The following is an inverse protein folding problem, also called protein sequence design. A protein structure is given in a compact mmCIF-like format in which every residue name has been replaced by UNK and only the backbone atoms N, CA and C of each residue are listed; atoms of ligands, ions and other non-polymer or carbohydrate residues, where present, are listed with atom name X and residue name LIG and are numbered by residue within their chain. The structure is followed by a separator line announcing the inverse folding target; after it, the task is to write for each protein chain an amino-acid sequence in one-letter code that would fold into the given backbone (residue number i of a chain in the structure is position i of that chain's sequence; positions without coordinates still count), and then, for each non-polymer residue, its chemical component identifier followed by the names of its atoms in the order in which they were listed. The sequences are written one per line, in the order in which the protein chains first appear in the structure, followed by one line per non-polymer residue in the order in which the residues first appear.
data_IF_009742678191
#
_entry.id   IF_009742678191
#
_cell.length_a   1.000
_cell.length_b   1.000
_cell.length_c   1.000
_cell.angle_alpha   90.00
_cell.angle_beta   90.00
_cell.angle_gamma   90.00
#
_symmetry.space_group_name_H-M   'P 1'
#
loop_
_entity.id
_entity.type
_entity.pdbx_description
1 polymer ?
#
# COMPACT_ATOMS: atom_id res chain seq x y z
N UNK A 1 -0.06 7.75 -9.11
CA UNK A 1 -1.38 7.62 -8.66
C UNK A 1 -1.65 7.44 -7.05
N UNK A 2 -1.02 6.27 -6.50
CA UNK A 2 -0.54 5.95 -5.26
C UNK A 2 -0.23 6.83 -4.11
N UNK A 3 0.80 7.75 -4.63
CA UNK A 3 1.27 8.78 -3.54
C UNK A 3 0.58 9.67 -3.57
N UNK A 4 -0.45 10.19 -3.78
CA UNK A 4 -1.33 11.11 -3.38
C UNK A 4 -2.26 11.04 -2.01
N UNK A 5 -2.21 9.68 -1.61
CA UNK A 5 -2.78 8.84 -0.55
C UNK A 5 -2.15 9.19 0.78
N UNK A 6 -0.89 9.61 0.60
CA UNK A 6 0.02 9.78 1.44
C UNK A 6 0.30 11.43 2.07
N UNK A 7 -0.09 12.03 0.34
CA UNK A 7 -0.24 13.93 1.10
C UNK A 7 -1.88 13.87 1.89
N UNK A 8 -2.55 12.97 1.61
CA UNK A 8 -4.19 13.01 1.97
C UNK A 8 -3.58 12.70 3.74
N UNK A 9 -3.29 11.54 3.69
CA UNK A 9 -2.73 10.94 5.20
C UNK A 9 -1.66 12.05 6.02
N UNK A 10 -1.47 13.05 5.15
CA UNK A 10 -0.55 14.35 6.18
C UNK A 10 -1.48 15.45 6.40
N UNK A 11 -2.24 15.57 4.84
CA UNK A 11 -3.04 17.11 5.31
C UNK A 11 -4.23 16.83 6.82
N UNK A 12 -4.96 15.60 6.24
CA UNK A 12 -6.43 15.33 7.02
C UNK A 12 -6.23 15.24 8.73
N UNK A 13 -5.42 14.17 9.19
CA UNK A 13 -5.03 14.74 10.44
C UNK A 13 -4.58 15.64 11.04
N UNK A 14 -3.87 16.71 10.12
CA UNK A 14 -3.53 18.19 10.95
C UNK A 14 -4.53 18.89 11.34
N UNK A 15 -5.52 19.37 9.59
CA UNK A 15 -6.36 19.68 9.80
C UNK A 15 -7.49 19.07 11.03
N UNK A 16 -7.95 18.02 10.92
CA UNK A 16 -8.65 17.49 12.16
C UNK A 16 -8.43 17.72 12.89
N UNK A 17 -6.90 17.65 13.96
CA UNK A 17 -6.26 17.78 14.94
C UNK A 17 -6.75 19.67 15.33
N UNK A 18 -6.46 20.58 14.16
CA UNK A 18 -6.39 22.00 14.32
C UNK A 18 -7.99 22.38 14.31
N UNK A 19 -8.92 21.80 13.90
CA UNK A 19 -10.47 21.83 14.17
C UNK A 19 -11.04 21.72 15.15
N UNK A 20 -10.66 20.31 15.70
CA UNK A 20 -11.19 19.13 16.58
C UNK A 20 -10.65 20.10 17.83
N UNK A 21 -9.29 19.86 18.11
CA UNK A 21 -8.26 20.13 19.43
C UNK A 21 -8.40 21.28 19.80
N UNK A 22 -7.76 22.29 18.51
CA UNK A 22 -7.24 23.73 18.93
C UNK A 22 -8.74 24.52 18.71
N UNK A 23 -9.35 24.64 18.00
CA UNK A 23 -10.30 25.33 17.41
C UNK A 23 -11.73 24.69 17.96
N UNK A 24 -12.31 23.77 18.86
CA UNK A 24 -12.97 23.46 19.49
C UNK A 24 -14.40 22.97 18.63
N UNK A 25 -14.22 22.94 17.26
CA UNK A 25 -15.59 22.77 16.26
C UNK A 25 -15.97 21.44 16.54
N UNK A 26 -17.38 21.69 16.74
CA UNK A 26 -18.35 20.46 16.48
C UNK A 26 -17.67 19.80 15.19
N UNK A 27 -17.63 18.25 15.69
CA UNK A 27 -17.35 17.50 15.02
C UNK A 27 -18.26 17.21 13.70
N UNK A 28 -19.67 17.78 13.52
CA UNK A 28 -20.21 17.63 12.04
C UNK A 28 -19.67 18.95 11.04
N UNK A 29 -19.04 19.98 11.87
CA UNK A 29 -18.80 21.35 10.79
C UNK A 29 -17.27 20.67 10.53
N UNK A 30 -16.32 20.33 11.23
CA UNK A 30 -15.38 19.66 10.90
C UNK A 30 -15.45 18.61 9.54
N UNK A 31 -16.25 17.97 9.75
CA UNK A 31 -16.58 17.12 8.71
C UNK A 31 -16.96 17.83 7.23
N UNK A 32 -17.72 18.30 7.39
CA UNK A 32 -18.46 19.61 6.39
C UNK A 32 -17.70 20.36 5.48
N UNK A 33 -16.39 20.72 6.37
CA UNK A 33 -15.15 21.59 5.66
C UNK A 33 -14.45 20.70 5.14
N UNK A 34 -14.02 19.56 5.50
CA UNK A 34 -13.31 18.18 4.52
C UNK A 34 -13.65 18.05 3.49
N UNK A 35 -15.00 17.71 3.39
CA UNK A 35 -16.13 17.84 2.35
C UNK A 35 -16.33 19.20 1.33
N UNK A 36 -16.03 20.04 1.55
CA UNK A 36 -15.71 21.27 1.11
C UNK A 36 -14.68 21.46 0.17
N UNK A 37 -14.26 20.76 1.10
CA UNK A 37 -12.31 20.91 0.52
C UNK A 37 -12.04 19.50 -0.61
N UNK A 38 -12.40 18.39 -0.69
CA UNK A 38 -12.69 17.65 -1.45
C UNK A 38 -13.46 17.91 -2.85
N UNK A 39 -14.26 18.62 -2.43
CA UNK A 39 -14.95 18.68 -3.63
C UNK A 39 -14.78 19.11 -5.34
N UNK A 40 -14.35 20.16 -4.61
CA UNK A 40 -13.41 21.30 -5.55
C UNK A 40 -12.07 20.61 -6.48
N UNK A 41 -11.54 20.16 -5.22
CA UNK A 41 -10.28 19.05 -5.40
C UNK A 41 -10.31 18.20 -7.04
N UNK A 42 -11.58 17.35 -6.36
CA UNK A 42 -12.37 16.21 -7.32
C UNK A 42 -12.66 16.26 -8.70
N UNK A 43 -13.41 17.57 -8.10
CA UNK A 43 -13.72 18.12 -9.56
C UNK A 43 -12.61 18.65 -10.42
N UNK A 44 -12.07 19.53 -10.25
CA UNK A 44 -10.76 19.93 -10.89
C UNK A 44 -9.86 18.73 -11.80
N UNK A 45 -9.74 17.79 -10.77
CA UNK A 45 -9.07 16.71 -10.97
C UNK A 45 -9.75 15.62 -12.26
N UNK A 46 -11.30 15.88 -12.19
CA UNK A 46 -11.97 15.07 -13.07
C UNK A 46 -12.27 15.65 -14.70
N UNK A 47 -12.05 17.03 -14.83
CA UNK A 47 -11.80 17.96 -15.55
C UNK A 47 -10.17 17.54 -16.11
N UNK A 48 -9.25 17.72 -15.63
CA UNK A 48 -8.01 18.12 -15.41
C UNK A 48 -7.28 16.54 -16.63
N UNK A 49 -8.19 15.46 -15.89
CA UNK A 49 -7.58 13.90 -16.79
C UNK A 49 -8.19 14.07 -18.40
N UNK A 50 -7.68 14.31 -18.89
CA UNK A 50 -7.18 13.96 -20.57
C UNK A 50 -6.74 12.16 -20.37
N UNK A 51 -7.79 11.33 -21.04
CA UNK A 51 -7.86 10.10 -20.98
C UNK A 51 -6.62 10.23 -22.45
N UNK A 52 -5.06 9.28 -22.61
CA UNK A 52 -4.56 9.49 -22.96
C UNK A 52 -5.61 9.25 -24.49
N UNK A 53 -5.16 9.68 -25.88
CA UNK A 53 -5.98 9.64 -27.06
C UNK A 53 -5.57 7.47 -27.48
N UNK A 54 -6.33 6.91 -27.46
CA UNK A 54 -6.19 5.21 -27.70
C UNK A 54 -6.06 5.50 -29.70
N UNK A 55 -6.12 6.72 -30.38
CA UNK A 55 -6.06 6.72 -31.58
C UNK A 55 -4.93 6.27 -32.44
N UNK A 56 -3.64 6.01 -31.38
CA UNK A 56 -2.18 5.66 -32.14
C UNK A 56 -2.02 4.04 -32.13
N UNK A 57 -2.60 3.38 -30.82
CA UNK A 57 -2.75 2.11 -30.93
C UNK A 57 -3.83 1.35 -31.70
N UNK A 58 -4.76 2.06 -31.62
CA UNK A 58 -5.93 1.85 -32.56
C UNK A 58 -5.35 1.54 -34.43
N UNK A 59 -4.62 2.75 -34.46
CA UNK A 59 -4.20 2.98 -36.28
C UNK A 59 -3.02 1.90 -36.60
N UNK A 60 -1.98 1.24 -35.48
CA UNK A 60 -1.36 0.49 -35.57
C UNK A 60 -2.24 -0.82 -35.78
N UNK A 61 -2.62 -1.11 -34.98
CA UNK A 61 -3.75 -2.47 -35.19
C UNK A 61 -4.33 -2.37 -36.44
N UNK A 62 -5.19 -1.69 -37.04
CA UNK A 62 -5.90 -1.32 -37.94
C UNK A 62 -5.25 -1.48 -39.30
N UNK A 63 -4.01 -0.49 -39.57
CA UNK A 63 -2.87 -0.98 -40.53
C UNK A 63 -2.61 -2.05 -40.83
N UNK A 64 -2.41 -3.04 -39.44
CA UNK A 64 -1.43 -4.11 -39.39
C UNK A 64 -3.07 -5.48 -39.92
N UNK A 65 -4.10 -5.13 -39.35
CA UNK A 65 -5.69 -5.89 -39.70
C UNK A 65 -6.05 -5.50 -41.14
N UNK A 66 -5.84 -4.17 -41.66
CA UNK A 66 -6.35 -4.32 -43.15
C UNK A 66 -5.74 -5.04 -44.59
N UNK A 67 -4.89 -6.44 -43.68
CA UNK A 67 -4.27 -7.34 -44.97
C UNK A 67 -4.88 -9.05 -44.47
N UNK A 68 -5.81 -9.13 -43.58
CA UNK A 68 -6.21 -10.29 -43.11
C UNK A 68 -8.12 -10.13 -42.70
N UNK A 69 -8.42 -10.65 -43.62
CA UNK A 69 -10.15 -10.92 -43.39
C UNK A 69 -10.77 -10.00 -41.93
N UNK A 70 -12.02 -9.39 -42.71
CA UNK A 70 -13.18 -8.84 -42.29
C UNK A 70 -13.58 -10.49 -41.39
N UNK A 71 -14.18 -10.19 -40.11
CA UNK A 71 -15.06 -11.00 -39.51
C UNK A 71 -15.86 -10.39 -38.45
N UNK A 72 -16.57 -10.55 -37.93
CA UNK A 72 -17.30 -10.07 -36.63
C UNK A 72 -16.35 -9.94 -35.81
N UNK A 73 -15.91 -8.99 -34.99
CA UNK A 73 -15.11 -8.68 -33.30
C UNK A 73 -15.73 -9.44 -31.92
N UNK A 74 -14.96 -10.84 -32.37
CA UNK A 74 -15.01 -11.73 -31.10
C UNK A 74 -14.92 -10.67 -30.03
N UNK A 75 -16.17 -10.99 -29.18
CA UNK A 75 -16.05 -10.55 -27.92
C UNK A 75 -14.61 -11.51 -27.01
N UNK A 76 -13.54 -10.46 -26.65
CA UNK A 76 -12.11 -10.64 -26.41
C UNK A 76 -13.09 -11.30 -24.59
N UNK A 77 -12.92 -13.02 -24.93
CA UNK A 77 -13.32 -13.63 -23.54
C UNK A 77 -12.03 -12.85 -22.92
N UNK A 78 -12.57 -12.68 -21.41
CA UNK A 78 -11.89 -12.25 -20.01
C UNK A 78 -10.84 -13.20 -19.93
N UNK A 79 -9.57 -13.12 -20.57
CA UNK A 79 -8.26 -13.79 -20.62
C UNK A 79 -7.74 -13.93 -18.83
N UNK A 80 -8.60 -15.35 -18.02
CA UNK A 80 -8.25 -15.69 -16.75
C UNK A 80 -6.57 -16.37 -17.04
N UNK A 81 -5.85 -16.14 -17.70
CA UNK A 81 -4.83 -17.39 -18.02
C UNK A 81 -3.80 -16.49 -16.62
N UNK A 82 -3.99 -15.39 -16.16
CA UNK A 82 -3.21 -14.89 -15.11
C UNK A 82 -3.49 -15.13 -13.58
N UNK A 83 -4.99 -15.62 -13.73
CA UNK A 83 -5.49 -15.96 -12.50
C UNK A 83 -5.10 -17.51 -12.00
N UNK A 84 -4.60 -18.17 -13.31
CA UNK A 84 -4.30 -19.49 -12.89
C UNK A 84 -2.65 -19.52 -12.60
N UNK A 85 -1.97 -18.30 -13.07
CA UNK A 85 -0.95 -18.39 -12.79
C UNK A 85 -0.22 -18.40 -11.17
N UNK A 86 0.44 -19.61 -10.86
CA UNK A 86 0.75 -20.09 -9.18
C UNK A 86 2.02 -18.71 -8.57
N UNK A 87 2.40 -18.02 -9.87
CA UNK A 87 3.29 -17.31 -9.21
C UNK A 87 2.19 -15.93 -8.88
N UNK A 88 1.62 -15.36 -9.54
CA UNK A 88 0.34 -14.02 -9.33
C UNK A 88 -0.35 -14.94 -7.83
N UNK A 89 -0.79 -16.33 -7.63
CA UNK A 89 -1.59 -16.54 -6.35
C UNK A 89 -0.77 -16.37 -5.64
N UNK A 90 0.50 -16.68 -5.46
CA UNK A 90 1.28 -16.81 -4.28
C UNK A 90 1.78 -15.26 -3.99
N UNK A 91 1.89 -14.02 -4.93
CA UNK A 91 1.90 -12.60 -4.42
C UNK A 91 0.67 -12.54 -4.01
N UNK A 92 -0.50 -12.69 -4.40
CA UNK A 92 -1.88 -12.54 -4.08
C UNK A 92 -1.52 -13.27 -2.00
N UNK A 93 -1.38 -14.56 -2.19
CA UNK A 93 -1.66 -14.97 -0.92
C UNK A 93 -0.49 -14.10 0.40
N UNK A 94 0.63 -13.64 -0.65
CA UNK A 94 1.67 -13.18 0.33
C UNK A 94 1.55 -11.78 0.78
N UNK A 95 0.75 -11.14 -0.20
CA UNK A 95 0.27 -9.60 -0.08
C UNK A 95 -0.84 -9.69 1.15
N UNK A 96 -1.64 -10.67 1.35
CA UNK A 96 -2.84 -10.77 1.98
C UNK A 96 -2.67 -11.10 3.27
N UNK A 97 -1.66 -12.24 3.27
CA UNK A 97 -0.71 -12.18 4.84
C UNK A 97 -0.33 -11.34 5.50
N UNK A 98 0.33 -10.26 4.37
CA UNK A 98 1.44 -9.33 5.15
C UNK A 98 0.27 -8.45 5.62
N UNK A 99 -0.41 -8.35 4.77
CA UNK A 99 -1.65 -7.27 5.29
C UNK A 99 -2.12 -7.39 6.46
N UNK A 100 -2.43 -8.65 7.05
CA UNK A 100 -3.33 -9.05 8.39
C UNK A 100 -2.20 -8.17 9.63
N UNK A 101 -0.66 -8.03 9.28
CA UNK A 101 0.09 -7.56 10.48
C UNK A 101 0.27 -5.73 9.95
N UNK A 102 -0.03 -5.63 8.52
CA UNK A 102 0.44 -4.23 8.50
C UNK A 102 -0.22 -2.84 9.45
N UNK A 103 -1.66 -3.37 9.16
CA UNK A 103 -2.33 -1.91 10.03
C UNK A 103 -2.45 -1.80 11.64
N UNK A 104 -1.40 -3.12 12.14
CA UNK A 104 -1.43 -3.05 13.48
C UNK A 104 -0.39 -1.81 14.35
N UNK A 105 0.70 -1.69 13.35
CA UNK A 105 1.66 -0.87 13.54
C UNK A 105 1.45 0.58 13.55
N UNK A 106 0.22 0.89 11.95
CA UNK A 106 -0.21 2.13 11.62
C UNK A 106 -1.21 2.72 12.45
N UNK A 107 -2.09 1.83 12.83
CA UNK A 107 -2.75 2.57 14.26
C UNK A 107 -2.88 2.12 15.72
N UNK A 108 -2.00 1.90 16.01
CA UNK A 108 -2.05 1.41 17.33
C UNK A 108 -0.80 2.45 17.78
N UNK A 109 0.69 2.55 16.89
CA UNK A 109 1.55 3.75 17.19
C UNK A 109 0.81 4.86 18.11
N UNK A 110 -0.53 5.80 17.71
CA UNK A 110 -0.42 6.74 18.57
C UNK A 110 -0.82 6.58 19.66
N UNK A 111 -1.78 5.27 20.26
CA UNK A 111 -1.80 4.77 21.29
C UNK A 111 -0.64 4.29 22.46
N UNK A 112 0.02 3.63 21.29
CA UNK A 112 1.33 3.51 22.26
C UNK A 112 2.02 4.40 22.72
N UNK A 113 1.88 5.82 21.98
CA UNK A 113 2.95 6.33 22.57
C UNK A 113 2.24 7.81 23.63
N UNK A 114 1.27 7.27 23.61
CA UNK A 114 0.09 7.93 24.91
C UNK A 114 0.66 6.81 26.09
N UNK A 115 0.68 5.81 25.93
CA UNK A 115 0.80 4.60 26.99
C UNK A 115 2.47 5.04 27.42
N UNK A 116 3.27 5.16 26.77
CA UNK A 116 4.57 5.29 26.98
C UNK A 116 4.77 7.19 27.41
N UNK A 117 3.89 7.96 27.92
CA UNK A 117 3.92 9.12 28.08
C UNK A 117 4.22 10.17 26.93
N UNK A 118 3.76 10.35 26.32
CA UNK A 118 3.75 10.75 24.98
C UNK A 118 2.72 11.75 24.82
N UNK A 119 2.80 13.23 24.96
CA UNK A 119 1.46 13.99 24.40
C UNK A 119 0.60 13.63 23.49
N UNK A 120 -0.27 13.54 23.97
CA UNK A 120 -1.17 13.52 22.87
C UNK A 120 -1.65 13.92 21.54
N UNK A 121 -1.15 15.41 21.53
CA UNK A 121 -0.64 16.19 20.35
C UNK A 121 0.57 15.82 19.10
N UNK A 122 1.19 15.31 20.32
CA UNK A 122 2.46 14.52 19.62
C UNK A 122 2.16 13.65 19.18
N UNK A 123 1.12 12.47 20.06
CA UNK A 123 1.07 11.22 18.93
C UNK A 123 -0.04 11.42 18.29
N UNK A 124 -0.91 12.24 17.97
CA UNK A 124 -1.47 12.84 16.65
C UNK A 124 -0.94 12.97 15.06
N UNK A 125 0.45 13.70 15.86
CA UNK A 125 1.29 14.14 14.60
C UNK A 125 2.13 12.50 13.83
N UNK A 126 2.12 11.97 14.42
CA UNK A 126 3.45 10.63 14.66
C UNK A 126 2.39 10.06 13.16
N UNK A 127 1.16 10.16 13.19
CA UNK A 127 0.37 9.70 11.92
C UNK A 127 0.61 10.75 10.43
N UNK A 128 1.08 11.56 10.41
CA UNK A 128 1.44 12.54 9.68
C UNK A 128 2.97 12.51 9.42
N UNK A 129 3.80 12.37 10.65
CA UNK A 129 4.91 11.98 10.49
C UNK A 129 5.28 10.44 9.60
N UNK A 130 4.58 9.63 9.89
CA UNK A 130 4.61 8.56 9.12
C UNK A 130 4.06 7.96 7.80
N UNK A 131 3.20 9.72 7.07
CA UNK A 131 2.44 9.61 6.06
C UNK A 131 3.98 9.79 5.51
N UNK A 132 4.07 11.10 5.95
CA UNK A 132 5.32 11.84 5.46
C UNK A 132 6.86 10.43 4.72
N UNK A 133 7.13 9.76 5.80
CA UNK A 133 8.07 9.00 5.39
C UNK A 133 7.70 8.20 4.47
N UNK A 134 6.12 7.68 4.09
CA UNK A 134 5.54 6.81 3.40
C UNK A 134 5.55 7.15 2.31
N UNK A 135 5.79 8.81 2.05
CA UNK A 135 5.70 9.02 0.72
C UNK A 135 6.96 9.01 0.32
N UNK A 136 8.14 9.43 1.18
CA UNK A 136 9.45 9.52 0.44
C UNK A 136 9.84 7.53 0.39
N UNK A 137 9.51 6.55 0.94
CA UNK A 137 9.39 5.47 1.37
C UNK A 137 9.01 5.04 -0.63
N UNK A 138 7.60 5.52 -1.18
CA UNK A 138 6.93 5.11 -2.36
C UNK A 138 7.41 5.54 -3.46
N UNK A 139 8.13 7.22 -3.53
CA UNK A 139 8.98 7.80 -4.62
C UNK A 139 10.30 6.73 -4.81
N UNK A 140 11.03 6.95 -3.28
CA UNK A 140 12.05 6.42 -3.71
C UNK A 140 12.19 4.78 -3.97
N UNK A 141 11.40 4.33 -3.62
CA UNK A 141 11.70 2.83 -4.00
C UNK A 141 10.75 2.40 -5.33
N UNK A 142 9.68 3.55 -6.03
CA UNK A 142 9.53 3.47 -7.22
C UNK A 142 10.61 3.90 -8.27
N UNK A 143 11.77 4.70 -7.71
CA UNK A 143 12.52 4.72 -8.41
C UNK A 143 13.73 3.59 -8.72
N UNK A 144 13.56 3.02 -7.55
CA UNK A 144 14.78 1.57 -7.27
C UNK A 144 13.88 0.59 -8.18
N UNK A 145 12.70 0.46 -8.15
CA UNK A 145 12.24 -0.65 -8.67
C UNK A 145 12.88 -0.73 -10.59
N UNK A 146 13.02 0.42 -10.74
CA UNK A 146 13.56 0.26 -12.64
C UNK A 146 14.87 -0.31 -12.19
N UNK A 147 15.70 -0.33 -11.51
CA UNK A 147 17.09 -0.62 -11.13
C UNK A 147 17.20 -1.98 -10.34
N UNK A 148 16.49 -2.63 -9.53
CA UNK A 148 16.69 -4.10 -8.97
C UNK A 148 15.52 -5.00 -9.01
N UNK A 149 14.82 -4.47 -9.90
CA UNK A 149 13.33 -5.24 -10.15
C UNK A 149 12.02 -5.34 -8.79
N UNK A 150 11.02 -5.08 -9.80
CA UNK A 150 9.58 -5.30 -8.46
C UNK A 150 9.76 -5.94 -7.45
N UNK A 151 9.50 -7.64 -7.68
CA UNK A 151 9.46 -8.60 -6.80
C UNK A 151 10.39 -8.22 -5.71
N UNK A 152 12.09 -8.39 -6.33
CA UNK A 152 12.88 -8.09 -5.37
C UNK A 152 12.88 -7.27 -4.18
N UNK A 153 12.68 -5.59 -4.15
CA UNK A 153 12.15 -4.72 -3.56
C UNK A 153 11.06 -5.27 -2.89
N UNK A 154 9.87 -5.84 -3.37
CA UNK A 154 8.69 -5.61 -2.78
C UNK A 154 8.80 -6.61 -1.58
N UNK A 155 9.74 -8.24 -1.86
CA UNK A 155 10.12 -8.81 -1.18
C UNK A 155 10.89 -8.22 0.48
N UNK A 156 11.90 -7.52 0.22
CA UNK A 156 12.91 -6.76 0.86
C UNK A 156 12.38 -6.01 1.56
N UNK A 157 11.25 -4.57 1.01
CA UNK A 157 10.45 -4.00 1.63
C UNK A 157 9.75 -4.84 2.42
N UNK A 158 8.99 -5.74 2.30
CA UNK A 158 8.05 -6.28 3.77
C UNK A 158 8.57 -6.83 4.85
N UNK A 159 9.41 -7.56 4.10
CA UNK A 159 10.51 -8.70 5.61
C UNK A 159 10.98 -7.32 6.53
N UNK A 160 11.84 -6.01 5.70
CA UNK A 160 12.40 -4.79 6.54
C UNK A 160 11.28 -4.34 7.03
N UNK A 161 9.60 -4.10 6.89
CA UNK A 161 8.29 -4.07 7.74
C UNK A 161 8.32 -4.66 8.57
N UNK A 162 8.56 -6.21 8.73
CA UNK A 162 8.34 -7.17 9.30
C UNK A 162 9.42 -7.20 10.72
N UNK A 163 10.37 -6.54 10.45
CA UNK A 163 11.20 -6.47 11.36
C UNK A 163 11.00 -5.59 12.09
N UNK A 164 11.08 -4.15 11.27
CA UNK A 164 10.85 -3.04 11.94
C UNK A 164 9.68 -3.02 13.20
N UNK A 165 8.50 -3.74 12.48
CA UNK A 165 7.19 -3.94 13.51
C UNK A 165 7.63 -4.82 14.53
N UNK A 166 8.09 -5.94 14.85
CA UNK A 166 8.88 -6.40 15.71
C UNK A 166 9.38 -6.02 16.64
N UNK A 167 10.36 -4.65 16.38
CA UNK A 167 11.26 -3.82 16.94
C UNK A 167 10.49 -3.05 18.00
N UNK A 168 9.16 -3.08 18.16
CA UNK A 168 8.03 -1.93 18.04
C UNK A 168 8.36 -1.58 19.49
N UNK A 169 7.96 -2.88 20.39
CA UNK A 169 7.99 -2.97 21.76
C UNK A 169 9.08 -2.42 22.21
N UNK A 170 10.61 -1.79 21.66
CA UNK A 170 11.71 -1.81 22.83
C UNK A 170 11.83 -0.14 22.31
N UNK A 171 10.98 0.61 21.71
CA UNK A 171 11.11 1.79 21.07
C UNK A 171 10.02 2.63 22.86
N UNK A 172 10.37 2.88 23.34
CA UNK A 172 9.89 3.41 24.88
C UNK A 172 10.38 4.81 24.67
N UNK A 173 11.20 5.48 24.23
CA UNK A 173 12.06 6.59 24.53
C UNK A 173 11.00 7.46 23.55
N UNK A 174 10.50 9.16 23.73
CA UNK A 174 10.00 9.76 22.61
C UNK A 174 10.89 9.95 21.18
N UNK A 175 12.01 9.82 21.31
CA UNK A 175 12.97 9.61 19.88
C UNK A 175 12.75 8.38 19.44
N UNK A 176 12.61 7.21 20.19
CA UNK A 176 12.65 6.31 19.72
C UNK A 176 11.21 5.63 18.96
N UNK A 177 10.50 6.58 19.42
CA UNK A 177 8.84 6.70 18.99
C UNK A 177 8.81 6.68 17.59
N UNK A 178 9.54 7.95 17.00
CA UNK A 178 9.24 8.71 15.75
C UNK A 178 10.32 8.22 15.05
N UNK A 179 11.40 7.82 15.47
CA UNK A 179 12.16 7.07 14.33
C UNK A 179 11.23 5.82 14.01
N UNK A 180 10.92 4.99 15.32
CA UNK A 180 10.00 3.68 14.71
C UNK A 180 8.70 3.75 13.44
N UNK A 181 8.08 5.75 13.91
CA UNK A 181 6.94 5.61 13.01
C UNK A 181 7.21 6.23 11.92
N UNK A 182 8.33 7.09 11.42
CA UNK A 182 9.30 7.37 10.57
C UNK A 182 9.98 6.28 9.75
N UNK A 183 10.51 4.81 10.09
CA UNK A 183 10.95 4.08 9.96
C UNK A 183 9.48 2.67 8.97
N UNK A 184 9.01 2.70 9.75
CA UNK A 184 7.45 1.87 9.65
C UNK A 184 6.79 2.51 8.72
N UNK A 185 6.77 3.81 8.37
CA UNK A 185 6.02 4.85 7.05
C UNK A 185 6.75 4.28 6.05
N UNK A 186 8.39 4.96 6.33
CA UNK A 186 8.90 4.73 4.75
C UNK A 186 8.63 3.28 4.52
N UNK A 187 8.91 1.92 5.26
CA UNK A 187 9.34 0.53 4.53
C UNK A 187 7.20 0.22 3.89
N UNK A 188 7.02 0.63 4.89
CA UNK A 188 5.28 0.44 4.73
C UNK A 188 4.34 0.93 3.19
N UNK A 189 4.84 1.96 3.04
CA UNK A 189 5.09 2.83 1.73
C UNK A 189 5.64 2.62 0.91
N UNK A 190 6.77 1.99 1.11
CA UNK A 190 7.24 1.06 -0.23
C UNK A 190 7.05 0.03 -0.71
N UNK A 191 6.59 -1.11 0.58
CA UNK A 191 6.08 -1.82 0.20
C UNK A 191 4.49 -1.81 -0.96
N UNK A 192 3.61 -1.06 -0.35
CA UNK A 192 2.57 -0.26 -1.15
C UNK A 192 2.56 -0.09 -2.94
N UNK A 193 3.66 0.76 -2.84
CA UNK A 193 4.15 1.02 -4.27
C UNK A 193 4.49 -0.18 -4.99
N UNK A 194 5.18 -1.25 -4.84
CA UNK A 194 5.17 -2.31 -5.23
C UNK A 194 4.28 -3.21 -5.74
N UNK A 195 3.24 -3.27 -5.15
CA UNK A 195 2.51 -4.35 -5.43
C UNK A 195 1.70 -4.23 -6.78
N UNK A 196 1.23 -2.96 -7.37
CA UNK A 196 0.66 -3.32 -8.54
C UNK A 196 1.51 -3.19 -9.60
N UNK A 197 3.11 -3.09 -9.60
CA UNK A 197 4.43 -2.62 -10.61
C UNK A 197 4.65 -4.51 -10.77
N UNK A 198 4.13 -5.43 -9.59
CA UNK A 198 4.95 -6.96 -9.52
C UNK A 198 3.21 -7.51 -9.59
N UNK A 199 2.28 -7.02 -10.29
CA UNK A 199 0.96 -7.58 -10.47
C UNK A 199 1.06 -7.39 -11.85
N UNK A 200 1.46 -6.35 -12.93
CA UNK A 200 1.23 -6.06 -13.87
C UNK A 200 2.36 -6.87 -14.59
N UNK A 201 3.31 -6.78 -14.28
CA UNK A 201 4.37 -7.82 -14.42
C UNK A 201 4.33 -9.22 -14.95
N UNK A 202 3.07 -9.87 -13.68
CA UNK A 202 3.07 -11.38 -14.41
C UNK A 202 1.71 -11.17 -14.92
N UNK A 203 1.18 -10.32 -15.37
CA UNK A 203 -0.12 -10.25 -15.96
C UNK A 203 0.41 -9.98 -17.48
N UNK A 204 -0.30 -10.91 -18.57
CA UNK A 204 -0.38 -10.31 -19.70
C UNK A 204 -1.44 -8.93 -20.02
N UNK A 205 -1.04 -8.52 -21.54
CA UNK A 205 -1.42 -6.98 -21.60
C UNK A 205 -2.92 -6.94 -21.52
N UNK A 206 -3.42 -7.75 -21.88
CA UNK A 206 -5.36 -8.14 -22.31
C UNK A 206 -5.72 -8.42 -20.90
N UNK A 207 -5.07 -8.96 -19.65
CA UNK A 207 -5.58 -9.33 -18.53
C UNK A 207 -4.89 -8.44 -17.12
N UNK A 208 -4.08 -7.47 -17.70
CA UNK A 208 -3.61 -6.30 -16.26
C UNK A 208 -4.56 -5.54 -15.73
N UNK A 209 -5.76 -5.67 -16.43
CA UNK A 209 -7.04 -4.49 -15.63
C UNK A 209 -7.54 -5.41 -14.06
N UNK A 210 -7.73 -7.18 -14.77
CA UNK A 210 -8.07 -7.96 -14.10
C UNK A 210 -6.97 -8.14 -12.59
N UNK A 211 -6.01 -8.27 -13.10
CA UNK A 211 -4.90 -8.55 -12.18
C UNK A 211 -4.69 -7.64 -11.47
N UNK A 212 -4.29 -6.42 -11.45
CA UNK A 212 -4.66 -5.51 -10.13
C UNK A 212 -5.71 -5.20 -9.91
N UNK A 213 -6.96 -5.12 -9.93
CA UNK A 213 -7.97 -5.38 -9.48
C UNK A 213 -8.45 -6.85 -8.43
N UNK A 214 -7.31 -7.76 -8.86
CA UNK A 214 -7.34 -8.96 -8.20
C UNK A 214 -6.87 -9.02 -6.70
N UNK A 215 -5.44 -8.27 -7.26
CA UNK A 215 -4.11 -7.74 -6.20
C UNK A 215 -4.79 -6.62 -5.56
N UNK A 216 -5.51 -5.57 -5.95
CA UNK A 216 -6.48 -4.96 -4.88
C UNK A 216 -7.51 -5.29 -3.95
N UNK A 217 -8.52 -6.21 -3.73
CA UNK A 217 -9.34 -7.23 -3.34
C UNK A 217 -8.84 -8.12 -2.20
N UNK A 218 -7.54 -8.71 -2.61
CA UNK A 218 -7.09 -10.00 -2.02
C UNK A 218 -6.63 -9.60 -0.54
N UNK A 219 -5.94 -8.49 -0.55
CA UNK A 219 -5.47 -7.43 0.88
C UNK A 219 -6.70 -6.81 1.45
N UNK A 220 -7.55 -6.60 0.74
CA UNK A 220 -8.62 -5.51 1.59
C UNK A 220 -9.37 -6.63 2.36
N UNK A 221 -10.06 -7.89 2.28
CA UNK A 221 -10.45 -8.57 3.36
C UNK A 221 -9.65 -8.77 4.76
N UNK A 222 -8.24 -9.40 4.37
CA UNK A 222 -6.89 -9.10 5.51
C UNK A 222 -6.80 -8.10 6.35
N UNK A 223 -6.76 -6.71 5.27
CA UNK A 223 -7.28 -5.18 6.07
C UNK A 223 -8.44 -5.32 7.03
N UNK A 224 -9.77 -5.40 6.47
CA UNK A 224 -10.34 -5.57 7.27
C UNK A 224 -10.91 -6.36 8.26
N UNK A 225 -9.99 -7.75 8.28
CA UNK A 225 -10.26 -8.32 9.54
C UNK A 225 -9.09 -8.36 10.58
N UNK A 226 -7.76 -7.77 10.04
CA UNK A 226 -6.71 -7.44 10.77
C UNK A 226 -6.76 -6.51 11.88
N UNK A 227 -7.79 -5.66 11.58
CA UNK A 227 -7.92 -4.27 12.45
C UNK A 227 -8.25 -4.88 13.88
N UNK A 228 -9.48 -5.43 13.57
CA UNK A 228 -10.01 -5.58 15.16
C UNK A 228 -9.92 -7.05 15.41
N UNK A 229 -8.86 -7.91 15.15
CA UNK A 229 -7.71 -8.54 15.72
C UNK A 229 -6.82 -8.09 16.78
N UNK A 230 -6.00 -7.01 15.99
CA UNK A 230 -5.00 -6.08 16.75
C UNK A 230 -5.73 -5.50 17.76
N UNK A 231 -6.92 -4.71 17.57
CA UNK A 231 -7.85 -3.97 18.90
C UNK A 231 -7.54 -5.12 19.88
N UNK A 232 -8.11 -6.29 19.86
CA UNK A 232 -8.13 -7.28 20.85
C UNK A 232 -6.86 -7.79 21.58
N UNK A 233 -5.52 -7.69 20.89
CA UNK A 233 -4.84 -7.58 21.08
C UNK A 233 -4.09 -6.76 21.77
N UNK A 234 -4.13 -5.91 22.09
CA UNK A 234 -3.92 -4.19 22.59
C UNK A 234 -4.05 -4.60 24.36
N UNK A 235 -5.33 -4.96 25.31
CA UNK A 235 -5.06 -5.57 26.19
C UNK A 235 -4.49 -6.17 26.47
N UNK A 236 -3.45 -7.37 25.82
CA UNK A 236 -2.83 -8.30 26.07
C UNK A 236 -1.35 -7.47 26.47
N UNK A 237 -0.86 -6.66 26.04
CA UNK A 237 -0.02 -6.06 25.56
C UNK A 237 0.48 -6.39 24.39
N UNK A 238 1.68 -4.87 23.98
CA UNK A 238 2.06 -4.31 22.64
C UNK A 238 2.93 -5.01 22.85
N UNK A 239 3.39 -6.14 23.40
CA UNK A 239 4.43 -6.72 22.75
C UNK A 239 3.56 -8.18 21.95
N UNK A 240 2.75 -8.55 22.33
CA UNK A 240 1.84 -9.56 21.66
C UNK A 240 1.35 -8.98 20.07
N UNK A 241 0.77 -7.55 20.38
CA UNK A 241 1.04 -7.19 18.58
C UNK A 241 1.58 -6.48 18.42
N UNK A 242 2.77 -6.65 18.62
CA UNK A 242 4.31 -6.27 17.78
C UNK A 242 4.70 -7.38 17.02
N UNK A 243 4.72 -8.67 17.88
CA UNK A 243 4.67 -9.88 17.81
C UNK A 243 3.63 -10.69 16.77
N UNK A 244 2.22 -10.49 16.80
CA UNK A 244 1.63 -10.27 15.65
C UNK A 244 1.94 -9.55 14.37
N UNK A 245 1.98 -8.14 14.64
CA UNK A 245 2.34 -7.75 13.24
C UNK A 245 3.53 -7.78 12.40
N UNK A 246 4.73 -8.54 13.06
CA UNK A 246 6.11 -8.85 12.56
C UNK A 246 5.82 -9.77 12.03
N UNK A 247 4.66 -11.40 12.73
CA UNK A 247 5.08 -12.50 12.33
C UNK A 247 4.17 -12.41 10.73
N UNK A 248 3.28 -12.09 10.98
CA UNK A 248 2.47 -11.83 9.65
C UNK A 248 2.83 -11.21 8.43
N UNK A 249 3.81 -9.84 8.82
CA UNK A 249 4.58 -9.40 7.55
C UNK A 249 6.05 -9.98 6.58
N UNK A 250 6.66 -11.14 8.23
CA UNK A 250 7.61 -11.84 7.69
C UNK A 250 7.22 -13.36 7.32
N UNK A 251 6.25 -13.47 7.66
CA UNK A 251 5.43 -14.76 6.57
C UNK A 251 4.63 -14.37 5.50
N UNK A 252 4.50 -13.11 5.45
CA UNK A 252 4.09 -12.63 4.14
C UNK A 252 5.30 -12.21 3.02
N UNK A 253 6.43 -11.66 3.74
CA UNK A 253 7.80 -11.66 2.97
C UNK A 253 8.18 -12.82 2.40
N UNK A 254 7.80 -13.73 3.15
CA UNK A 254 8.31 -15.33 2.68
C UNK A 254 7.78 -15.96 1.89
N UNK A 255 6.28 -15.87 1.86
CA UNK A 255 5.67 -15.95 0.06
C UNK A 255 6.02 -15.67 -0.70
N UNK A 256 6.23 -14.36 -0.75
CA UNK A 256 6.68 -13.05 -1.83
C UNK A 256 8.02 -13.85 -2.63
N UNK A 257 8.65 -14.18 -1.63
CA UNK A 257 9.86 -14.84 -1.84
C UNK A 257 9.82 -15.88 -2.58
N UNK A 258 8.94 -16.86 -1.99
CA UNK A 258 8.90 -18.19 -3.10
C UNK A 258 7.76 -17.93 -4.23
N UNK A 259 6.97 -16.82 -4.47
CA UNK A 259 6.85 -16.36 -5.53
C UNK A 259 7.75 -15.95 -6.55
N UNK A 260 8.76 -15.45 -6.19
CA UNK A 260 9.95 -14.74 -6.87
C UNK A 260 10.68 -15.90 -7.08
N UNK A 261 11.52 -16.68 -6.33
CA UNK A 261 11.77 -17.99 -6.75
C UNK A 261 11.63 -19.02 -7.66
N UNK A 262 10.30 -19.03 -7.84
CA UNK A 262 9.36 -19.79 -8.64
C UNK A 262 9.61 -19.01 -10.15
N UNK A 263 9.63 -17.61 -9.90
CA UNK A 263 9.59 -16.78 -11.75
C UNK A 263 10.73 -16.92 -12.12
N UNK A 264 11.93 -16.58 -10.94
CA UNK A 264 13.52 -17.00 -11.81
C UNK A 264 14.78 -17.32 -10.49
N UNK A 265 14.96 -18.34 -10.45
CA UNK A 265 16.00 -19.00 -9.24
C UNK A 265 16.96 -18.32 -8.86
N UNK A 266 17.49 -17.35 -9.62
CA UNK A 266 18.25 -16.41 -9.83
C UNK A 266 18.39 -15.47 -8.78
N UNK A 267 18.91 -14.98 -7.44
CA UNK A 267 18.24 -14.22 -6.31
C UNK A 267 18.97 -12.67 -6.70
N UNK A 268 19.91 -12.70 -7.43
CA UNK A 268 20.30 -11.53 -8.36
C UNK A 268 20.13 -10.57 -9.54
N UNK A 269 18.99 -11.86 -10.73
CA UNK A 269 18.27 -11.25 -11.75
C UNK A 269 17.57 -10.26 -11.84
N UNK A 270 17.47 -9.39 -12.66
CA UNK A 270 16.19 -8.52 -12.48
C UNK A 270 15.33 -9.15 -13.47
N UNK A 271 14.46 -9.55 -12.41
CA UNK A 271 12.62 -9.47 -12.82
C UNK A 271 12.44 -8.39 -11.77
#
# INVERSE_FOLDING_TARGET
MIAGSSIGGIIWPIMLDQLLNKRQRSFGWSLRIAGFVMIPVCLLITLAIRVPSKRNDARQADNANRGANNGPSKEKKADISTVKNPTFILLCIGLSVATFGLFAPLFFIPTYAVANGLSASLAFYLISMLNGASLVGRVSTGYLADKYGNLNLCFATTALTGVIAMCWNKATSKAAIIIFALACGYTSGAMFILQTPCAVQLATPESRGTAIGLLMIAPALPGLVGTPISGRLVPKGYLALSMYAGAFLLAGSALILWARLRQNSKVLSKV
#
